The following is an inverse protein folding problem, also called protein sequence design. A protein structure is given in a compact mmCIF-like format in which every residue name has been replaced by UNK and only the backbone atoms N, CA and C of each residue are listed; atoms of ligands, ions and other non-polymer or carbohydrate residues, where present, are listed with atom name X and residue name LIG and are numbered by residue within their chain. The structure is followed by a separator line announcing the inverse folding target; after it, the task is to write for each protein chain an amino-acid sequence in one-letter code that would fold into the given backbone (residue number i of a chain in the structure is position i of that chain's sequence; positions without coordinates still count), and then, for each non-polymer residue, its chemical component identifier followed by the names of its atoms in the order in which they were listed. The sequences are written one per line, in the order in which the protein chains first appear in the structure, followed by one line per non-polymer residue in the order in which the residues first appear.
data_IF_257391813495
#
_entry.id   IF_257391813495
#
_cell.length_a   1.000
_cell.length_b   1.000
_cell.length_c   1.000
_cell.angle_alpha   90.00
_cell.angle_beta   90.00
_cell.angle_gamma   90.00
#
_symmetry.space_group_name_H-M   'P 1'
#
loop_
_entity.id
_entity.type
_entity.pdbx_description
1 polymer ?
#
# COMPACT_ATOMS: atom_id res chain seq x y z
N UNK A 1 70.98 -56.05 -9.62
CA UNK A 1 72.31 -55.74 -10.67
C UNK A 1 72.80 -56.89 -11.39
N UNK A 2 72.74 -56.54 -12.53
CA UNK A 2 72.77 -57.54 -13.98
C UNK A 2 74.58 -57.89 -13.87
N UNK A 3 74.41 -59.19 -13.73
CA UNK A 3 76.10 -60.18 -14.55
C UNK A 3 75.70 -60.29 -15.96
N UNK A 4 76.73 -60.04 -16.59
CA UNK A 4 77.21 -60.40 -18.13
C UNK A 4 76.59 -61.76 -18.89
N UNK A 5 75.71 -62.50 -17.77
CA UNK A 5 75.35 -63.80 -18.15
C UNK A 5 73.32 -63.26 -18.02
N UNK A 6 72.74 -62.39 -17.66
CA UNK A 6 71.19 -62.10 -16.93
C UNK A 6 70.69 -62.67 -16.21
N UNK A 7 71.62 -62.73 -15.44
CA UNK A 7 71.15 -63.26 -13.61
C UNK A 7 70.64 -62.09 -13.19
N UNK A 8 69.19 -62.26 -12.79
CA UNK A 8 69.38 -61.11 -11.92
C UNK A 8 68.93 -61.84 -10.54
N UNK A 9 69.73 -61.19 -9.53
CA UNK A 9 69.05 -61.16 -7.69
C UNK A 9 68.13 -59.82 -7.18
N UNK A 10 67.04 -60.45 -6.51
CA UNK A 10 66.91 -59.18 -5.95
C UNK A 10 67.07 -59.56 -4.60
N UNK A 11 66.46 -58.58 -3.54
CA UNK A 11 67.17 -58.82 -2.35
C UNK A 11 65.90 -57.63 -1.60
N UNK A 12 65.50 -57.91 -0.87
CA UNK A 12 64.64 -57.30 0.65
C UNK A 12 65.37 -56.94 1.61
N UNK A 13 65.46 -55.51 2.08
CA UNK A 13 66.08 -54.95 3.14
C UNK A 13 64.83 -54.65 4.06
N UNK A 14 64.70 -55.44 5.55
CA UNK A 14 63.85 -54.29 6.20
C UNK A 14 64.33 -53.67 7.66
N UNK A 15 65.37 -54.09 7.42
CA UNK A 15 65.83 -52.90 8.64
C UNK A 15 66.77 -51.95 8.24
N UNK A 16 66.70 -50.92 8.94
CA UNK A 16 67.35 -49.84 9.14
C UNK A 16 68.97 -49.96 8.87
N UNK A 17 69.58 -49.43 7.98
CA UNK A 17 71.06 -49.61 8.43
C UNK A 17 72.06 -49.42 6.87
N UNK A 18 73.19 -49.62 7.35
CA UNK A 18 73.68 -49.80 5.59
C UNK A 18 74.83 -51.42 5.50
N UNK A 19 74.57 -51.27 4.69
CA UNK A 19 74.62 -53.46 4.19
C UNK A 19 75.57 -53.05 2.76
N UNK A 20 76.51 -53.85 3.38
CA UNK A 20 77.78 -54.24 2.30
C UNK A 20 77.04 -55.67 1.43
N UNK A 21 76.51 -55.07 -0.29
CA UNK A 21 76.42 -56.00 -0.94
C UNK A 21 77.99 -56.38 -1.45
N UNK A 22 78.23 -57.69 -1.99
CA UNK A 22 79.09 -58.12 -2.64
C UNK A 22 78.59 -59.38 -3.70
N UNK A 23 78.80 -59.29 -4.58
CA UNK A 23 78.83 -60.46 -6.09
C UNK A 23 80.20 -60.50 -6.23
N UNK A 24 79.80 -61.74 -6.28
CA UNK A 24 81.25 -62.41 -7.07
C UNK A 24 80.63 -63.42 -8.40
N UNK A 25 81.02 -63.22 -9.51
CA UNK A 25 80.42 -64.13 -10.08
C UNK A 25 81.96 -64.47 -11.00
N UNK A 26 81.54 -65.89 -11.48
CA UNK A 26 82.63 -66.87 -11.50
C UNK A 26 82.00 -67.51 -13.19
N UNK A 27 83.14 -67.53 -14.21
CA UNK A 27 83.07 -67.84 -15.33
C UNK A 27 83.16 -69.71 -15.89
N UNK A 28 82.78 -69.50 -16.92
CA UNK A 28 82.66 -71.36 -17.44
C UNK A 28 84.59 -71.53 -17.21
N UNK A 29 85.42 -70.86 -17.23
CA UNK A 29 87.04 -70.57 -17.10
C UNK A 29 87.16 -70.97 -15.52
N UNK A 30 86.42 -70.80 -14.55
CA UNK A 30 86.72 -70.76 -13.32
C UNK A 30 87.31 -69.56 -13.55
N UNK A 31 87.76 -68.58 -13.52
CA UNK A 31 87.92 -66.70 -13.22
C UNK A 31 86.54 -66.51 -12.41
N UNK A 32 87.24 -65.28 -11.39
CA UNK A 32 86.35 -64.77 -10.86
C UNK A 32 86.14 -62.95 -10.65
N UNK A 33 85.65 -62.45 -10.56
CA UNK A 33 85.13 -61.33 -10.56
C UNK A 33 84.17 -61.08 -9.55
N UNK A 34 84.91 -59.43 -8.33
CA UNK A 34 83.63 -59.10 -7.56
C UNK A 34 83.44 -57.44 -7.43
N UNK A 35 82.54 -57.95 -7.14
CA UNK A 35 82.12 -55.80 -7.00
C UNK A 35 80.94 -56.17 -5.84
N UNK A 36 81.29 -54.78 -5.11
CA UNK A 36 80.68 -54.33 -3.72
C UNK A 36 80.02 -52.90 -4.00
N UNK A 37 78.83 -52.96 -2.98
CA UNK A 37 78.09 -51.87 -3.12
C UNK A 37 77.62 -51.75 -1.45
N UNK A 38 77.72 -50.58 -1.40
CA UNK A 38 76.90 -50.17 -0.18
C UNK A 38 75.52 -49.93 -0.19
N UNK A 39 74.64 -49.93 0.25
CA UNK A 39 73.11 -49.79 0.28
C UNK A 39 72.86 -49.06 1.54
N UNK A 40 72.20 -47.39 1.98
CA UNK A 40 71.85 -47.19 2.80
C UNK A 40 70.07 -47.60 3.32
N UNK A 41 69.86 -47.95 3.99
CA UNK A 41 68.29 -48.26 4.56
C UNK A 41 67.96 -47.31 5.71
N UNK A 42 67.37 -46.49 5.48
CA UNK A 42 66.37 -45.63 6.46
C UNK A 42 65.68 -46.03 7.38
N UNK A 43 65.39 -45.51 7.76
CA UNK A 43 64.14 -45.20 9.32
C UNK A 43 62.59 -45.21 8.48
N UNK A 44 61.61 -46.23 7.94
CA UNK A 44 60.40 -46.06 8.16
C UNK A 44 59.53 -45.68 8.49
N UNK A 45 59.48 -44.60 8.30
CA UNK A 45 58.04 -43.34 9.19
C UNK A 45 56.83 -43.76 9.59
N UNK A 46 56.27 -43.34 10.17
CA UNK A 46 54.70 -43.14 9.91
C UNK A 46 54.03 -42.10 9.55
N UNK A 47 52.84 -41.96 8.69
CA UNK A 47 52.22 -40.85 8.20
C UNK A 47 52.08 -40.04 9.03
N UNK A 48 52.44 -39.06 8.56
CA UNK A 48 52.14 -37.31 9.36
C UNK A 48 50.22 -37.61 9.15
N UNK A 49 49.28 -37.38 10.37
CA UNK A 49 48.20 -36.92 9.87
C UNK A 49 47.74 -35.21 9.87
N UNK A 50 46.96 -35.11 8.97
CA UNK A 50 46.35 -33.72 8.87
C UNK A 50 44.97 -34.19 8.42
N UNK A 51 43.85 -33.61 9.27
CA UNK A 51 42.49 -33.90 8.35
C UNK A 51 41.76 -32.25 9.41
N UNK A 52 41.49 -31.33 8.15
CA UNK A 52 40.45 -30.56 7.99
C UNK A 52 39.02 -30.51 8.07
N UNK A 53 38.13 -29.87 8.83
CA UNK A 53 36.63 -29.95 8.53
C UNK A 53 36.02 -28.71 9.23
N UNK A 54 34.85 -28.57 9.44
CA UNK A 54 34.52 -26.94 10.11
C UNK A 54 34.14 -27.48 11.58
N UNK A 55 34.22 -26.64 12.31
CA UNK A 55 33.90 -27.16 13.69
C UNK A 55 32.60 -27.32 13.63
N UNK A 56 31.52 -26.63 13.13
CA UNK A 56 30.01 -26.07 13.65
C UNK A 56 29.45 -26.38 12.23
N UNK A 57 28.64 -27.64 11.93
CA UNK A 57 27.36 -27.56 10.95
C UNK A 57 26.18 -27.04 11.44
N UNK A 58 25.23 -26.11 10.20
CA UNK A 58 23.49 -26.23 10.83
C UNK A 58 23.08 -27.08 10.21
N UNK A 59 22.07 -27.66 10.64
CA UNK A 59 21.32 -28.46 9.71
C UNK A 59 20.41 -27.65 8.81
N UNK A 60 20.16 -28.46 7.54
CA UNK A 60 19.35 -27.52 6.85
C UNK A 60 17.40 -28.45 7.08
N UNK A 61 17.04 -27.53 5.81
CA UNK A 61 15.57 -27.46 5.98
C UNK A 61 14.81 -28.57 6.46
N UNK A 62 15.59 -30.05 5.35
CA UNK A 62 15.20 -31.22 5.25
C UNK A 62 15.89 -31.76 6.89
N UNK A 63 16.40 -31.21 7.45
CA UNK A 63 16.43 -31.89 9.60
C UNK A 63 18.02 -32.63 9.03
N UNK A 64 18.87 -32.56 8.31
CA UNK A 64 19.98 -33.17 8.13
C UNK A 64 20.95 -32.42 7.90
N UNK A 65 22.50 -31.94 8.56
CA UNK A 65 23.62 -31.35 8.70
C UNK A 65 24.78 -32.15 7.87
N UNK A 66 25.34 -31.30 6.44
CA UNK A 66 25.91 -32.43 5.17
C UNK A 66 27.14 -31.48 6.24
N UNK A 67 27.89 -32.75 6.45
CA UNK A 67 29.42 -32.54 6.99
C UNK A 67 30.35 -33.25 6.20
N UNK A 68 31.51 -31.74 5.52
CA UNK A 68 32.59 -32.16 5.15
C UNK A 68 33.89 -32.60 5.59
N UNK A 69 34.68 -33.15 5.42
CA UNK A 69 36.02 -33.11 5.93
C UNK A 69 36.89 -33.63 5.17
N UNK A 70 38.41 -33.02 4.69
CA UNK A 70 39.45 -32.75 4.15
C UNK A 70 40.36 -34.21 4.64
N UNK A 71 41.06 -35.01 4.11
CA UNK A 71 42.58 -35.65 4.41
C UNK A 71 43.76 -34.68 3.57
N UNK A 72 44.63 -34.12 4.56
CA UNK A 72 45.97 -33.60 4.15
C UNK A 72 46.97 -34.61 4.21
N UNK A 73 46.90 -35.43 5.22
CA UNK A 73 47.95 -36.23 5.76
C UNK A 73 49.18 -36.41 4.30
N UNK A 74 50.23 -37.04 4.76
CA UNK A 74 51.82 -37.30 3.49
C UNK A 74 52.75 -38.10 4.32
N UNK A 75 53.48 -39.05 3.90
CA UNK A 75 54.55 -39.40 4.19
C UNK A 75 55.74 -38.18 4.06
N UNK A 76 56.66 -39.08 5.12
CA UNK A 76 57.88 -38.13 5.27
C UNK A 76 58.86 -38.72 4.62
N UNK A 77 58.74 -40.17 4.29
CA UNK A 77 60.01 -41.08 3.78
C UNK A 77 59.72 -41.59 2.01
N UNK A 78 58.85 -41.24 1.44
CA UNK A 78 58.21 -41.24 0.32
C UNK A 78 57.16 -42.47 -0.18
N UNK A 79 56.62 -43.07 0.62
CA UNK A 79 55.70 -43.73 0.15
C UNK A 79 54.54 -43.24 0.08
N UNK A 80 53.44 -44.08 -0.55
CA UNK A 80 51.52 -43.87 -0.62
C UNK A 80 50.97 -43.63 0.32
N UNK A 81 50.22 -42.95 0.61
CA UNK A 81 48.62 -42.88 1.55
C UNK A 81 47.64 -43.37 0.33
N UNK A 82 47.55 -45.25 0.21
CA UNK A 82 46.51 -45.50 -0.32
C UNK A 82 45.18 -46.69 -0.38
N UNK A 83 45.52 -45.88 1.10
CA UNK A 83 43.99 -46.83 2.16
C UNK A 83 43.63 -45.75 3.03
N UNK A 84 42.15 -45.34 2.75
CA UNK A 84 41.79 -44.65 4.15
C UNK A 84 40.42 -44.99 4.57
N UNK A 85 40.58 -44.79 5.68
CA UNK A 85 39.47 -45.02 6.34
C UNK A 85 38.23 -44.63 6.98
N UNK A 86 37.32 -43.78 7.15
CA UNK A 86 36.88 -42.55 7.50
C UNK A 86 35.43 -43.32 8.39
N UNK A 87 35.51 -43.17 10.01
CA UNK A 87 34.37 -43.50 10.53
C UNK A 87 33.30 -42.09 11.71
N UNK A 88 33.18 -42.31 11.90
CA UNK A 88 32.63 -41.41 13.02
C UNK A 88 31.86 -41.98 14.73
N UNK A 89 31.67 -41.59 15.99
CA UNK A 89 31.39 -41.79 16.81
C UNK A 89 30.39 -40.56 17.26
N UNK A 90 29.18 -40.45 17.72
CA UNK A 90 28.11 -39.43 17.37
C UNK A 90 27.59 -39.51 19.45
N UNK A 91 28.08 -38.31 20.09
CA UNK A 91 28.30 -38.23 21.53
C UNK A 91 26.30 -38.28 21.98
N UNK A 92 26.21 -39.30 22.05
CA UNK A 92 24.75 -40.03 22.19
C UNK A 92 23.69 -39.08 23.60
N UNK A 93 24.90 -39.11 24.62
CA UNK A 93 24.62 -38.27 25.87
C UNK A 93 24.81 -37.27 25.86
N UNK A 94 26.08 -36.40 25.46
CA UNK A 94 26.11 -34.94 25.42
C UNK A 94 26.99 -34.90 26.65
N UNK A 95 27.39 -35.65 27.34
CA UNK A 95 28.50 -35.67 27.98
C UNK A 95 29.76 -35.36 27.36
N UNK A 96 30.70 -35.38 26.05
CA UNK A 96 31.46 -34.86 25.53
C UNK A 96 32.94 -36.08 25.67
N UNK A 97 32.01 -37.04 26.01
CA UNK A 97 33.14 -38.35 26.10
C UNK A 97 32.42 -39.00 24.66
N UNK A 98 33.37 -39.66 24.46
CA UNK A 98 33.17 -40.37 22.85
C UNK A 98 34.25 -42.01 22.87
N UNK A 99 34.00 -42.57 24.29
CA UNK A 99 34.72 -43.50 24.48
C UNK A 99 34.52 -44.85 24.55
N UNK A 100 32.74 -44.73 25.54
CA UNK A 100 31.68 -45.41 24.88
C UNK A 100 30.82 -45.90 24.22
N UNK A 101 30.93 -44.44 23.22
CA UNK A 101 30.41 -44.65 21.79
C UNK A 101 30.86 -45.34 21.10
N UNK A 102 29.72 -45.89 20.19
CA UNK A 102 30.47 -47.25 19.05
C UNK A 102 30.32 -46.57 17.83
N UNK A 103 31.93 -47.13 16.93
CA UNK A 103 32.10 -46.16 15.67
C UNK A 103 31.16 -46.78 14.47
N UNK A 104 31.21 -45.31 13.70
CA UNK A 104 29.96 -46.08 12.49
C UNK A 104 31.13 -45.63 11.50
N UNK A 105 31.19 -47.04 10.57
CA UNK A 105 32.04 -46.69 8.94
C UNK A 105 31.26 -46.02 8.13
N UNK A 106 32.43 -44.90 7.85
CA UNK A 106 31.75 -43.96 6.45
C UNK A 106 31.59 -44.41 5.49
N UNK A 107 33.34 -44.65 5.17
CA UNK A 107 33.60 -44.62 3.80
C UNK A 107 35.22 -45.36 4.08
N UNK A 108 35.49 -46.07 3.26
CA UNK A 108 36.78 -47.00 2.92
C UNK A 108 36.93 -46.25 1.24
N UNK A 109 38.43 -46.14 1.07
CA UNK A 109 38.89 -46.24 -0.03
C UNK A 109 40.43 -46.40 -0.09
N UNK A 110 40.38 -47.63 -1.11
CA UNK A 110 42.16 -47.60 -1.45
C UNK A 110 42.51 -46.82 -3.13
N UNK A 111 41.93 -45.56 -3.28
CA UNK A 111 42.85 -44.82 -3.79
C UNK A 111 43.36 -43.46 -3.32
N UNK A 112 44.37 -43.10 -3.78
CA UNK A 112 45.58 -42.24 -3.12
C UNK A 112 44.84 -40.41 -3.29
N UNK A 113 44.11 -40.22 -4.77
CA UNK A 113 43.56 -38.92 -5.04
C UNK A 113 41.82 -38.95 -4.16
N UNK A 114 41.60 -39.79 -3.63
CA UNK A 114 40.26 -39.98 -2.72
C UNK A 114 40.49 -39.25 -1.73
N UNK A 115 40.43 -37.91 -1.70
CA UNK A 115 40.87 -37.72 0.30
C UNK A 115 39.68 -36.56 0.63
N UNK A 116 38.56 -36.70 0.53
CA UNK A 116 37.39 -36.29 0.66
C UNK A 116 36.07 -36.75 1.31
N UNK A 117 35.79 -36.61 2.22
CA UNK A 117 34.59 -37.36 2.90
C UNK A 117 33.18 -36.37 3.01
N UNK A 118 32.06 -36.60 2.47
CA UNK A 118 30.92 -36.19 2.97
C UNK A 118 29.77 -37.38 2.93
N UNK A 119 28.67 -36.65 4.40
CA UNK A 119 27.58 -37.24 4.79
C UNK A 119 27.09 -36.41 5.35
N UNK A 120 25.84 -36.84 5.53
CA UNK A 120 24.75 -36.04 5.93
C UNK A 120 24.25 -37.07 7.90
N UNK A 121 24.45 -35.60 8.66
CA UNK A 121 24.18 -36.04 10.48
C UNK A 121 22.94 -35.79 10.05
N UNK A 122 21.82 -36.87 11.22
CA UNK A 122 20.16 -36.30 11.39
C UNK A 122 19.67 -35.69 12.82
N UNK A 123 21.43 -35.54 13.60
CA UNK A 123 21.19 -35.69 14.74
C UNK A 123 21.83 -34.50 15.16
N UNK A 124 21.29 -33.47 16.21
CA UNK A 124 22.07 -32.48 16.75
C UNK A 124 22.85 -32.92 18.05
N UNK A 125 24.23 -32.46 17.66
CA UNK A 125 25.04 -32.89 18.96
C UNK A 125 26.81 -33.28 18.35
N UNK A 126 27.77 -33.42 18.98
CA UNK A 126 28.62 -33.49 18.87
C UNK A 126 29.03 -34.73 17.83
N UNK A 127 30.05 -35.40 17.28
CA UNK A 127 30.61 -35.90 16.35
C UNK A 127 32.02 -35.78 16.16
N UNK A 128 32.87 -36.85 16.79
CA UNK A 128 34.28 -37.37 16.65
C UNK A 128 34.37 -38.06 15.13
N UNK A 129 34.92 -37.83 14.30
CA UNK A 129 35.29 -38.26 13.22
C UNK A 129 36.65 -38.45 13.24
N UNK A 130 36.68 -40.17 12.81
CA UNK A 130 38.51 -40.48 12.75
C UNK A 130 38.81 -40.75 11.29
N UNK A 131 39.70 -40.28 11.01
CA UNK A 131 40.67 -40.75 9.76
C UNK A 131 41.52 -41.71 10.07
N UNK A 132 41.48 -42.96 9.59
CA UNK A 132 42.52 -44.12 9.51
C UNK A 132 43.02 -43.90 8.13
N UNK A 133 44.64 -43.95 7.99
CA UNK A 133 45.10 -44.38 6.77
C UNK A 133 46.02 -45.67 7.03
N UNK A 134 46.56 -45.98 6.32
CA UNK A 134 47.48 -47.08 5.53
C UNK A 134 48.31 -47.11 4.32
N UNK A 135 49.63 -47.11 4.38
CA UNK A 135 50.60 -46.84 3.46
C UNK A 135 50.91 -48.01 3.09
N UNK A 136 51.43 -47.45 1.47
CA UNK A 136 52.05 -48.56 0.52
C UNK A 136 53.11 -47.81 -0.05
N UNK A 137 54.26 -48.84 -0.21
CA UNK A 137 55.91 -48.66 -0.91
C UNK A 137 55.42 -47.71 -2.01
N UNK A 138 56.72 -46.78 -1.37
CA UNK A 138 56.70 -45.86 -2.70
C UNK A 138 57.83 -45.99 -3.83
N UNK A 139 58.44 -47.46 -3.47
CA UNK A 139 59.52 -48.44 -4.59
C UNK A 139 58.60 -49.76 -4.81
N UNK A 140 59.34 -50.44 -5.60
CA UNK A 140 59.32 -52.12 -5.95
C UNK A 140 59.75 -52.55 -4.71
N UNK A 141 59.06 -53.35 -4.47
CA UNK A 141 58.97 -54.76 -3.13
C UNK A 141 58.90 -55.70 -3.74
N UNK A 142 58.87 -56.77 -2.85
CA UNK A 142 58.56 -58.27 -3.38
C UNK A 142 57.55 -58.96 -2.29
N UNK A 143 56.25 -58.78 -3.16
CA UNK A 143 55.35 -59.18 -1.92
C UNK A 143 55.37 -60.35 -1.31
N UNK A 144 55.64 -61.17 -2.03
CA UNK A 144 55.58 -62.51 -0.84
C UNK A 144 56.50 -62.21 0.49
N UNK A 145 57.21 -61.94 0.23
CA UNK A 145 57.89 -61.44 1.75
C UNK A 145 57.42 -60.50 2.20
N UNK A 146 56.32 -59.62 1.92
CA UNK A 146 55.78 -58.41 3.09
C UNK A 146 54.41 -59.32 3.93
N UNK A 147 54.80 -58.85 5.18
CA UNK A 147 53.45 -58.78 6.35
C UNK A 147 52.91 -57.84 6.01
N UNK A 148 51.82 -57.94 7.57
CA UNK A 148 50.66 -57.03 7.85
C UNK A 148 51.71 -56.01 8.72
N UNK A 149 52.24 -56.27 9.44
CA UNK A 149 53.59 -55.24 10.42
C UNK A 149 54.46 -54.23 9.44
N UNK A 150 54.56 -54.38 8.26
CA UNK A 150 55.40 -54.06 6.90
C UNK A 150 54.87 -52.37 6.73
N UNK A 151 53.20 -52.65 7.00
CA UNK A 151 52.58 -51.48 6.56
C UNK A 151 52.65 -50.31 7.74
N UNK A 152 52.51 -49.39 7.54
CA UNK A 152 52.60 -48.34 8.74
C UNK A 152 50.90 -47.39 8.60
N UNK A 153 50.57 -47.16 9.30
CA UNK A 153 48.91 -46.78 9.46
C UNK A 153 49.28 -45.31 10.59
N UNK A 154 48.48 -44.64 10.21
CA UNK A 154 48.23 -43.11 10.89
C UNK A 154 46.79 -42.66 11.34
N UNK A 155 46.29 -42.55 12.41
CA UNK A 155 45.05 -41.95 12.87
C UNK A 155 45.28 -40.32 13.72
N UNK A 156 43.96 -40.08 13.25
CA UNK A 156 43.48 -38.95 13.35
C UNK A 156 42.08 -38.23 13.80
N UNK A 157 41.79 -37.39 14.41
CA UNK A 157 40.19 -37.16 15.16
C UNK A 157 40.05 -35.92 14.82
N UNK A 158 38.89 -35.73 14.75
CA UNK A 158 38.03 -34.32 14.66
C UNK A 158 37.21 -34.33 15.14
N UNK A 159 36.47 -33.10 16.22
CA UNK A 159 35.52 -33.25 16.35
C UNK A 159 34.60 -32.02 15.90
N UNK A 160 33.47 -32.63 15.18
CA UNK A 160 32.35 -31.25 15.14
C UNK A 160 31.05 -31.14 15.60
N UNK A 161 30.11 -30.13 16.06
CA UNK A 161 29.14 -29.52 16.56
C UNK A 161 28.36 -29.63 15.36
N UNK A 162 27.18 -30.36 15.12
CA UNK A 162 26.03 -30.39 14.17
C UNK A 162 24.72 -29.69 15.62
N UNK A 163 24.47 -28.37 15.09
CA UNK A 163 23.43 -27.40 15.74
C UNK A 163 22.38 -26.92 14.96
N UNK A 164 21.39 -26.05 15.46
CA UNK A 164 20.21 -25.72 14.69
C UNK A 164 20.24 -23.97 14.19
N UNK A 165 19.92 -23.96 12.87
CA UNK A 165 20.18 -22.18 13.14
C UNK A 165 18.53 -21.83 13.89
N UNK A 166 19.42 -20.88 14.42
CA UNK A 166 18.18 -19.74 15.90
C UNK A 166 17.30 -19.22 15.08
N UNK A 167 16.02 -19.32 15.57
CA UNK A 167 15.05 -18.35 15.10
C UNK A 167 15.37 -17.00 15.12
N UNK A 168 15.25 -16.21 14.50
CA UNK A 168 14.71 -14.86 14.05
C UNK A 168 13.83 -14.40 14.70
N UNK A 169 13.60 -14.03 16.10
CA UNK A 169 12.74 -13.05 16.56
C UNK A 169 12.65 -11.51 16.36
N UNK A 170 11.53 -11.18 15.24
CA UNK A 170 11.71 -9.46 15.14
C UNK A 170 10.12 -9.02 15.54
N UNK A 171 10.81 -7.68 16.16
CA UNK A 171 9.24 -7.27 16.48
C UNK A 171 9.08 -6.05 15.77
N UNK A 172 8.33 -6.16 14.88
CA UNK A 172 7.39 -5.13 13.86
C UNK A 172 6.67 -3.97 14.87
N UNK A 173 7.15 -2.85 14.93
CA UNK A 173 6.20 -1.78 16.13
C UNK A 173 5.49 -1.37 14.61
N UNK A 174 4.11 -1.53 14.39
CA UNK A 174 3.57 -0.95 13.40
C UNK A 174 2.52 0.05 14.52
N UNK A 175 2.88 1.15 13.73
CA UNK A 175 2.72 2.52 14.18
C UNK A 175 1.14 2.60 14.54
N UNK A 176 0.37 3.03 16.00
CA UNK A 176 -0.89 2.98 16.22
C UNK A 176 -1.64 4.29 15.81
N UNK A 177 -2.37 4.30 14.33
CA UNK A 177 -2.94 5.28 13.79
C UNK A 177 -4.35 5.86 14.41
N UNK A 178 -4.28 6.51 15.39
CA UNK A 178 -5.40 7.30 15.85
C UNK A 178 -6.20 7.79 14.58
N UNK A 179 -7.53 7.64 14.74
CA UNK A 179 -8.42 8.00 13.64
C UNK A 179 -9.55 8.82 14.27
N UNK A 180 -9.35 9.78 14.11
CA UNK A 180 -10.58 11.14 14.93
C UNK A 180 -12.03 11.10 13.68
N UNK A 181 -13.00 11.17 13.94
CA UNK A 181 -13.89 11.15 13.29
C UNK A 181 -15.07 12.32 13.75
N UNK A 182 -14.67 13.55 13.22
CA UNK A 182 -15.99 14.45 13.88
C UNK A 182 -17.82 14.36 12.99
N UNK A 183 -18.29 14.01 14.12
CA UNK A 183 -19.48 14.06 13.20
C UNK A 183 -20.39 14.93 13.92
N UNK A 184 -21.20 16.12 12.75
CA UNK A 184 -21.69 17.03 13.02
C UNK A 184 -23.41 16.39 12.99
N UNK A 185 -23.89 17.06 13.41
CA UNK A 185 -25.60 16.41 13.45
C UNK A 185 -26.69 17.66 13.69
N UNK A 186 -27.79 17.48 13.32
CA UNK A 186 -28.61 18.55 13.85
C UNK A 186 -29.58 17.64 14.87
N UNK A 187 -29.37 16.32 15.17
CA UNK A 187 -30.09 15.19 15.69
C UNK A 187 -30.36 16.09 17.32
N UNK A 188 -31.06 15.71 18.53
CA UNK A 188 -31.27 16.54 19.57
C UNK A 188 -31.88 15.32 20.40
N UNK A 189 -32.08 15.09 21.62
CA UNK A 189 -32.94 14.38 22.67
C UNK A 189 -32.95 13.07 22.33
N UNK A 190 -33.41 12.19 22.19
CA UNK A 190 -33.83 10.57 21.92
C UNK A 190 -32.70 10.34 20.87
N UNK A 191 -33.31 11.52 19.87
CA UNK A 191 -32.01 10.96 18.37
C UNK A 191 -30.86 10.94 18.35
N UNK A 192 -30.25 11.86 19.11
CA UNK A 192 -28.74 12.06 19.36
C UNK A 192 -28.48 11.13 20.34
N UNK A 193 -28.61 10.77 21.17
CA UNK A 193 -28.64 9.22 22.53
C UNK A 193 -28.65 8.12 21.31
N UNK A 194 -29.48 7.96 20.36
CA UNK A 194 -29.47 6.85 19.68
C UNK A 194 -28.30 7.04 18.74
N UNK A 195 -27.69 7.64 18.04
CA UNK A 195 -26.91 7.93 17.08
C UNK A 195 -25.65 7.47 17.85
N UNK A 196 -25.44 8.25 19.26
CA UNK A 196 -24.06 8.46 20.18
C UNK A 196 -24.03 6.74 20.30
N UNK A 197 -24.85 6.15 21.07
CA UNK A 197 -25.10 4.84 21.11
C UNK A 197 -24.80 3.44 19.73
N UNK A 198 -25.10 3.89 18.94
CA UNK A 198 -24.55 3.41 17.60
C UNK A 198 -23.24 3.75 17.22
N UNK A 199 -22.82 4.55 17.22
CA UNK A 199 -21.30 5.27 17.08
C UNK A 199 -20.35 4.45 18.00
N UNK A 200 -20.17 4.39 19.35
CA UNK A 200 -19.86 3.38 20.07
C UNK A 200 -19.63 1.76 19.73
N UNK A 201 -21.37 1.35 19.41
CA UNK A 201 -21.28 0.15 19.34
C UNK A 201 -20.56 -0.51 17.78
N UNK A 202 -20.54 0.62 17.02
CA UNK A 202 -19.31 0.62 15.76
C UNK A 202 -18.25 0.20 15.95
N UNK A 203 -17.62 1.40 17.00
CA UNK A 203 -16.44 1.16 17.46
C UNK A 203 -15.75 -0.48 18.11
N UNK A 204 -17.05 -0.60 19.18
CA UNK A 204 -16.99 -1.83 20.13
C UNK A 204 -16.71 -3.22 18.81
N UNK A 205 -17.67 -3.09 17.81
CA UNK A 205 -17.55 -4.04 17.17
C UNK A 205 -16.51 -4.46 15.70
N UNK A 206 -15.83 -3.01 15.88
CA UNK A 206 -14.53 -3.52 14.75
C UNK A 206 -13.73 -4.43 15.04
N UNK A 207 -12.80 -4.67 14.38
CA UNK A 207 -11.42 -5.67 14.66
C UNK A 207 -10.59 -4.57 14.93
N UNK A 208 -9.82 -5.23 16.09
CA UNK A 208 -8.81 -5.00 16.79
C UNK A 208 -7.66 -3.51 16.79
N UNK A 209 -7.71 -3.84 15.28
CA UNK A 209 -7.04 -2.40 14.88
C UNK A 209 -7.96 -1.31 14.64
N UNK A 210 -9.18 -0.92 14.85
CA UNK A 210 -10.42 -0.25 14.29
C UNK A 210 -10.72 0.62 15.80
N UNK A 211 -10.83 -0.75 16.88
CA UNK A 211 -11.22 -0.06 18.34
C UNK A 211 -10.53 1.13 18.88
N UNK A 212 -9.91 1.88 18.36
CA UNK A 212 -9.17 3.35 18.70
C UNK A 212 -9.35 4.73 17.43
N UNK A 213 -10.94 3.88 17.42
CA UNK A 213 -11.57 5.49 16.22
C UNK A 213 -12.16 5.64 16.80
N UNK A 214 -12.45 7.15 16.85
CA UNK A 214 -12.68 7.89 18.21
C UNK A 214 -13.52 8.95 17.15
N UNK A 215 -14.93 8.70 18.09
CA UNK A 215 -16.06 9.72 17.27
C UNK A 215 -16.52 10.50 18.01
N UNK A 216 -16.28 11.86 17.52
CA UNK A 216 -16.32 13.71 18.61
C UNK A 216 -18.11 13.56 17.79
N UNK A 217 -19.06 14.00 18.37
CA UNK A 217 -20.19 14.30 17.68
C UNK A 217 -20.67 15.72 18.65
N UNK A 218 -21.18 16.54 17.04
CA UNK A 218 -21.33 17.75 17.70
C UNK A 218 -22.51 17.89 17.68
N UNK A 219 -23.75 18.20 18.81
CA UNK A 219 -24.84 18.53 18.31
C UNK A 219 -24.74 19.83 18.58
N UNK A 220 -25.56 20.56 17.54
CA UNK A 220 -25.50 21.98 17.30
C UNK A 220 -25.89 22.35 15.64
N UNK A 221 -26.55 23.09 15.50
CA UNK A 221 -26.83 23.60 14.17
C UNK A 221 -25.73 24.23 13.94
N UNK A 222 -24.70 23.55 13.41
CA UNK A 222 -23.52 24.67 12.65
C UNK A 222 -23.51 24.21 11.38
N UNK A 223 -24.25 25.05 10.34
CA UNK A 223 -24.02 24.86 8.67
C UNK A 223 -22.64 24.99 8.67
N UNK A 224 -22.24 23.61 7.39
CA UNK A 224 -21.31 23.55 7.24
C UNK A 224 -22.08 23.69 5.57
N UNK A 225 -20.69 24.54 4.93
CA UNK A 225 -20.97 25.00 3.81
C UNK A 225 -22.00 26.10 3.71
N UNK A 226 -21.92 27.25 3.42
CA UNK A 226 -22.13 28.41 2.66
C UNK A 226 -22.40 28.74 1.39
N UNK A 227 -23.53 28.27 0.94
CA UNK A 227 -23.68 28.10 -0.64
C UNK A 227 -23.82 29.84 -1.21
N UNK A 228 -23.23 30.74 -0.84
CA UNK A 228 -23.52 31.81 -1.16
C UNK A 228 -23.32 32.32 -2.70
N UNK A 229 -24.52 31.67 -2.97
CA UNK A 229 -24.68 32.22 -4.56
C UNK A 229 -24.59 33.81 -4.67
N UNK A 230 -23.89 34.09 -5.82
CA UNK A 230 -23.48 35.34 -5.78
C UNK A 230 -24.66 36.49 -6.52
N UNK A 231 -24.37 37.29 -6.16
CA UNK A 231 -24.77 38.57 -6.42
C UNK A 231 -25.23 38.51 -7.90
N UNK A 232 -26.83 38.21 -8.12
CA UNK A 232 -27.42 38.47 -9.81
C UNK A 232 -27.65 39.87 -9.91
N UNK A 233 -26.69 40.80 -10.64
CA UNK A 233 -27.09 42.01 -10.91
C UNK A 233 -27.37 41.63 -12.47
N UNK A 234 -28.64 42.29 -12.13
CA UNK A 234 -30.01 42.11 -13.66
C UNK A 234 -29.90 43.53 -14.59
N UNK A 235 -29.27 43.97 -15.25
CA UNK A 235 -29.87 44.97 -16.37
C UNK A 235 -30.70 45.07 -17.08
N UNK A 236 -31.67 45.60 -17.31
CA UNK A 236 -32.39 45.46 -19.16
C UNK A 236 -32.63 47.28 -19.17
N UNK A 237 -31.95 47.35 -20.47
CA UNK A 237 -32.36 48.53 -20.88
C UNK A 237 -33.47 48.14 -21.39
N UNK A 238 -34.83 49.49 -21.55
CA UNK A 238 -35.74 49.34 -21.47
C UNK A 238 -35.76 50.21 -22.57
N UNK A 239 -36.16 49.95 -24.47
CA UNK A 239 -36.32 50.77 -25.05
C UNK A 239 -37.86 50.77 -25.99
N UNK A 240 -38.88 51.94 -24.96
CA UNK A 240 -40.22 52.03 -25.97
C UNK A 240 -40.00 53.02 -26.79
N UNK A 241 -40.43 52.32 -28.02
CA UNK A 241 -40.74 53.09 -29.16
C UNK A 241 -42.22 53.80 -29.41
N UNK A 242 -43.22 54.46 -28.94
CA UNK A 242 -44.19 54.93 -28.76
C UNK A 242 -44.07 55.67 -30.47
N UNK A 243 -45.26 55.91 -31.28
CA UNK A 243 -45.50 56.75 -32.56
C UNK A 243 -45.25 58.00 -32.26
N UNK A 244 -44.91 58.69 -31.26
CA UNK A 244 -44.51 60.22 -31.10
C UNK A 244 -43.91 59.98 -30.23
N UNK A 245 -42.20 60.96 -30.77
CA UNK A 245 -41.09 61.78 -29.97
C UNK A 245 -40.93 61.15 -29.04
N UNK A 246 -39.52 61.29 -28.80
CA UNK A 246 -38.29 60.93 -28.15
C UNK A 246 -38.16 59.03 -27.32
N UNK A 247 -37.29 58.22 -27.58
CA UNK A 247 -37.33 57.50 -26.65
C UNK A 247 -36.54 57.60 -25.59
N UNK A 248 -36.99 57.29 -24.19
CA UNK A 248 -36.76 57.76 -23.14
C UNK A 248 -36.01 56.30 -22.17
N UNK A 249 -35.28 56.75 -22.11
CA UNK A 249 -34.20 55.27 -21.12
C UNK A 249 -34.81 55.50 -19.96
N UNK A 250 -35.56 54.61 -19.49
CA UNK A 250 -35.24 54.56 -17.99
C UNK A 250 -34.90 53.24 -17.07
N UNK A 251 -33.67 53.58 -16.51
CA UNK A 251 -33.03 52.55 -16.20
C UNK A 251 -33.95 52.20 -14.64
N UNK A 252 -33.89 50.61 -14.63
CA UNK A 252 -34.03 50.32 -13.18
C UNK A 252 -32.91 49.44 -12.18
N UNK A 253 -32.82 49.36 -11.67
CA UNK A 253 -32.07 48.23 -10.31
C UNK A 253 -32.43 47.72 -9.76
N UNK A 254 -32.89 46.38 -9.41
CA UNK A 254 -32.87 45.73 -8.01
C UNK A 254 -31.81 44.20 -7.29
N UNK A 255 -32.00 45.18 -6.52
CA UNK A 255 -31.43 43.96 -5.45
C UNK A 255 -32.46 43.31 -4.26
N UNK A 256 -32.27 42.08 -4.21
CA UNK A 256 -32.86 41.59 -2.73
C UNK A 256 -31.64 40.63 -2.29
N UNK A 257 -31.47 41.06 -1.24
CA UNK A 257 -30.25 40.24 -0.15
C UNK A 257 -31.18 39.66 0.82
N UNK A 258 -30.78 38.39 1.39
CA UNK A 258 -31.31 37.65 2.47
C UNK A 258 -30.27 38.59 3.60
N UNK A 259 -30.81 39.37 4.37
CA UNK A 259 -30.09 40.11 5.56
C UNK A 259 -29.65 39.43 6.36
N UNK A 260 -30.70 37.93 7.02
CA UNK A 260 -30.80 37.12 7.96
C UNK A 260 -31.27 35.84 7.65
N UNK A 261 -31.29 34.90 8.84
CA UNK A 261 -31.94 33.44 8.27
C UNK A 261 -33.39 33.44 8.00
N UNK A 262 -34.08 34.74 8.89
CA UNK A 262 -35.72 34.94 8.29
C UNK A 262 -36.64 36.53 7.59
N UNK A 263 -35.24 37.24 7.38
CA UNK A 263 -35.14 38.50 6.91
C UNK A 263 -34.82 38.24 5.93
N UNK A 264 -35.27 39.21 4.64
CA UNK A 264 -35.30 39.69 3.67
C UNK A 264 -35.21 41.04 3.09
N UNK A 265 -34.11 41.58 2.45
CA UNK A 265 -34.15 43.18 2.22
C UNK A 265 -34.39 43.55 0.81
N UNK A 266 -35.22 44.12 -0.28
CA UNK A 266 -35.36 44.44 -0.83
C UNK A 266 -35.40 45.70 -1.46
N UNK A 267 -33.71 46.25 -2.51
CA UNK A 267 -33.93 47.56 -2.79
C UNK A 267 -34.01 48.12 -4.24
N UNK A 268 -35.05 48.80 -4.36
CA UNK A 268 -34.82 49.20 -5.75
C UNK A 268 -34.70 50.57 -6.19
N UNK A 269 -34.10 50.44 -6.68
CA UNK A 269 -33.39 52.17 -7.78
C UNK A 269 -34.26 52.40 -8.81
N UNK A 270 -34.82 53.65 -9.19
CA UNK A 270 -35.18 54.19 -10.12
C UNK A 270 -34.12 55.30 -10.48
N UNK A 271 -34.03 55.11 -11.94
CA UNK A 271 -33.31 56.22 -12.70
C UNK A 271 -33.95 56.87 -12.98
N UNK A 272 -34.52 58.36 -13.00
CA UNK A 272 -35.48 59.17 -13.91
C UNK A 272 -35.05 59.98 -15.06
N UNK A 273 -34.71 60.02 -15.98
CA UNK A 273 -33.73 60.65 -17.30
C UNK A 273 -34.91 61.59 -17.37
N UNK A 274 -35.84 62.04 -17.24
CA UNK A 274 -37.20 63.03 -17.67
C UNK A 274 -36.60 64.41 -16.89
N UNK A 275 -36.41 64.57 -16.32
CA UNK A 275 -35.84 65.89 -15.62
C UNK A 275 -34.08 65.81 -15.32
N UNK A 276 -33.42 66.84 -15.83
CA UNK A 276 -32.19 66.88 -15.84
C UNK A 276 -31.37 67.31 -14.79
N UNK A 277 -32.06 67.08 -13.53
CA UNK A 277 -31.96 66.31 -11.94
C UNK A 277 -32.59 65.29 -11.24
N UNK A 278 -31.86 63.80 -11.70
CA UNK A 278 -32.59 62.65 -11.50
C UNK A 278 -31.64 62.76 -9.86
N UNK A 279 -32.66 62.66 -8.80
CA UNK A 279 -32.25 62.01 -7.74
C UNK A 279 -32.99 60.77 -7.62
N UNK A 280 -31.65 59.63 -7.87
CA UNK A 280 -31.97 58.63 -7.73
C UNK A 280 -33.20 57.97 -6.85
N UNK A 281 -34.18 57.83 -7.06
CA UNK A 281 -35.51 57.20 -5.75
C UNK A 281 -35.18 55.89 -5.60
N UNK A 282 -35.26 55.37 -4.68
CA UNK A 282 -34.28 54.43 -4.08
C UNK A 282 -35.42 54.12 -2.52
N UNK A 283 -35.87 52.64 -3.09
CA UNK A 283 -36.87 51.69 -1.75
C UNK A 283 -36.15 50.64 -1.54
N UNK A 284 -36.62 50.33 -0.06
CA UNK A 284 -35.96 49.68 0.70
C UNK A 284 -37.10 49.35 1.68
N UNK A 285 -37.18 47.48 1.36
CA UNK A 285 -38.08 46.81 1.91
C UNK A 285 -37.80 45.94 2.85
N UNK A 286 -37.94 46.07 4.01
CA UNK A 286 -37.13 44.72 5.03
C UNK A 286 -38.93 44.40 5.42
N UNK A 287 -38.27 42.49 5.38
CA UNK A 287 -39.05 41.97 6.12
C UNK A 287 -38.48 41.05 6.76
N UNK A 288 -39.46 40.54 7.75
CA UNK A 288 -39.12 39.25 8.66
C UNK A 288 -39.80 38.22 8.20
N UNK A 289 -39.44 37.38 8.13
CA UNK A 289 -40.50 36.12 7.91
C UNK A 289 -41.10 35.09 9.37
N UNK A 290 -41.89 34.18 9.45
CA UNK A 290 -42.02 33.33 9.93
C UNK A 290 -41.22 31.97 10.11
N UNK A 291 -40.80 31.52 9.28
CA UNK A 291 -39.84 30.57 8.51
C UNK A 291 -38.44 31.16 8.03
N UNK A 292 -37.35 30.33 8.11
CA UNK A 292 -36.28 30.79 7.39
C UNK A 292 -36.33 30.54 5.82
N UNK A 293 -35.56 31.53 5.44
CA UNK A 293 -35.47 32.30 3.94
C UNK A 293 -34.50 30.80 3.39
N UNK A 294 -35.35 30.18 2.49
CA UNK A 294 -34.59 29.05 1.66
C UNK A 294 -34.41 29.13 0.50
N UNK A 295 -34.34 29.94 -0.19
CA UNK A 295 -33.71 30.67 -1.09
C UNK A 295 -34.33 32.40 -1.99
N UNK A 296 -33.97 33.10 -2.51
CA UNK A 296 -34.29 34.45 -3.09
C UNK A 296 -33.70 34.23 -4.46
N UNK A 297 -34.56 35.09 -5.20
CA UNK A 297 -34.68 35.51 -6.66
C UNK A 297 -34.86 36.37 -7.19
N UNK A 298 -34.72 37.30 -8.46
CA UNK A 298 -34.94 38.00 -8.80
C UNK A 298 -35.46 38.08 -9.80
N UNK A 299 -35.76 38.33 -10.38
CA UNK A 299 -37.05 38.00 -11.79
C UNK A 299 -37.54 38.94 -12.62
N UNK A 300 -37.21 39.72 -13.61
CA UNK A 300 -37.84 40.68 -14.56
C UNK A 300 -38.88 41.39 -13.63
N UNK A 301 -38.44 42.44 -12.93
CA UNK A 301 -39.83 43.63 -12.20
C UNK A 301 -40.19 42.98 -10.88
N UNK A 302 -39.85 41.88 -10.66
CA UNK A 302 -39.81 41.26 -9.37
C UNK A 302 -38.78 40.79 -8.53
N UNK A 303 -39.02 40.37 -6.94
CA UNK A 303 -38.48 39.40 -6.59
C UNK A 303 -38.91 38.71 -5.72
N UNK A 304 -37.88 36.84 -5.64
CA UNK A 304 -38.91 36.26 -4.83
C UNK A 304 -38.68 35.76 -3.76
N UNK A 305 -38.78 35.21 -2.69
CA UNK A 305 -38.16 34.60 -1.44
C UNK A 305 -39.16 33.40 -1.31
N UNK A 306 -38.30 31.89 -1.34
CA UNK A 306 -38.56 30.85 -0.54
C UNK A 306 -38.72 30.48 0.51
N UNK A 307 -39.53 30.19 1.53
CA UNK A 307 -39.42 30.34 2.69
C UNK A 307 -38.93 28.66 3.09
N UNK A 308 -38.16 27.85 4.03
CA UNK A 308 -38.33 26.58 4.04
C UNK A 308 -39.60 26.15 4.62
N UNK A 309 -40.62 26.32 4.49
CA UNK A 309 -42.17 25.69 4.91
C UNK A 309 -42.63 25.39 3.82
N UNK A 310 -42.39 26.29 2.85
CA UNK A 310 -42.66 26.04 1.60
C UNK A 310 -43.57 27.20 0.82
N UNK A 311 -43.27 28.35 1.71
CA UNK A 311 -44.20 29.93 1.44
C UNK A 311 -43.07 30.52 0.20
N UNK A 312 -43.96 30.86 -0.55
CA UNK A 312 -43.45 31.67 -1.81
C UNK A 312 -43.81 32.99 -1.53
N UNK A 313 -42.89 33.83 -0.85
CA UNK A 313 -43.31 35.74 -0.97
C UNK A 313 -43.06 36.53 -2.05
N UNK A 314 -43.30 37.50 -2.48
CA UNK A 314 -42.84 38.52 -3.66
C UNK A 314 -43.02 39.67 -3.20
N UNK A 315 -41.90 40.35 -3.47
CA UNK A 315 -41.87 42.02 -3.50
C UNK A 315 -41.47 42.74 -4.87
N UNK A 316 -42.53 43.85 -5.17
CA UNK A 316 -42.49 44.27 -6.71
C UNK A 316 -43.31 46.22 -6.64
N UNK A 317 -42.99 46.26 -8.34
CA UNK A 317 -43.77 48.02 -8.11
C UNK A 317 -45.19 47.58 -8.85
N UNK A 318 -46.39 47.53 -8.04
CA UNK A 318 -47.74 47.84 -8.91
C UNK A 318 -47.31 48.59 -10.43
N UNK A 319 -47.06 48.59 -11.22
CA UNK A 319 -47.83 48.39 -12.68
C UNK A 319 -48.47 47.25 -12.88
N UNK A 320 -49.13 46.79 -12.30
CA UNK A 320 -50.77 47.63 -11.91
C UNK A 320 -51.15 46.95 -10.54
N UNK A 321 -52.47 47.38 -10.52
CA UNK A 321 -53.55 46.71 -9.47
C UNK A 321 -53.39 45.23 -9.75
N UNK A 322 -53.85 44.91 -8.70
CA UNK A 322 -54.69 43.28 -8.63
C UNK A 322 -55.17 42.91 -9.67
N UNK A 323 -56.43 43.94 -10.02
CA UNK A 323 -57.42 43.93 -11.37
C UNK A 323 -56.86 44.22 -12.36
N UNK A 324 -55.24 44.09 -13.39
CA UNK A 324 -54.86 43.94 -14.45
C UNK A 324 -54.66 42.74 -14.46
N UNK A 325 -54.48 41.93 -13.14
CA UNK A 325 -54.42 40.72 -14.24
C UNK A 325 -55.63 40.27 -15.35
N UNK A 326 -56.08 41.12 -15.87
CA UNK A 326 -56.84 40.98 -17.29
C UNK A 326 -58.41 42.52 -17.07
N UNK A 327 -57.85 43.70 -17.23
CA UNK A 327 -59.13 44.19 -17.18
C UNK A 327 -58.28 46.05 -17.62
N UNK A 328 -58.39 45.61 -19.12
CA UNK A 328 -58.37 47.01 -20.05
C UNK A 328 -58.70 48.53 -19.11
N UNK A 329 -57.67 48.93 -18.85
CA UNK A 329 -58.05 50.93 -19.07
C UNK A 329 -57.14 51.93 -19.47
N UNK A 330 -57.25 52.13 -20.94
CA UNK A 330 -56.21 53.41 -21.64
C UNK A 330 -56.72 54.71 -20.37
N UNK A 331 -55.32 55.28 -20.53
CA UNK A 331 -55.20 56.71 -19.95
C UNK A 331 -55.71 56.70 -18.07
N UNK A 332 -54.23 56.31 -17.77
CA UNK A 332 -53.88 57.36 -16.55
C UNK A 332 -52.54 57.91 -16.52
N UNK A 333 -52.55 58.94 -16.80
CA UNK A 333 -51.21 59.46 -16.61
C UNK A 333 -51.10 60.19 -15.35
N UNK A 334 -50.41 59.61 -14.58
CA UNK A 334 -49.45 60.01 -13.65
C UNK A 334 -48.69 59.24 -12.80
N UNK A 335 -47.38 59.28 -12.70
CA UNK A 335 -46.69 58.74 -12.59
C UNK A 335 -45.93 58.54 -10.94
N UNK A 336 -46.47 58.04 -10.61
CA UNK A 336 -45.73 57.80 -9.41
C UNK A 336 -46.45 56.27 -8.86
N UNK A 337 -44.66 55.16 -9.16
CA UNK A 337 -45.10 54.04 -8.34
C UNK A 337 -45.58 53.52 -7.18
N UNK A 338 -46.72 53.11 -7.32
CA UNK A 338 -47.07 52.34 -6.07
C UNK A 338 -46.32 50.99 -5.55
N UNK A 339 -46.07 51.29 -4.28
CA UNK A 339 -45.13 49.57 -4.50
C UNK A 339 -45.57 49.22 -3.43
N UNK A 340 -45.20 47.66 -3.67
CA UNK A 340 -45.71 46.34 -2.99
C UNK A 340 -45.15 46.08 -1.82
N UNK A 341 -44.99 46.23 -0.76
CA UNK A 341 -44.21 45.35 0.08
C UNK A 341 -44.28 43.78 -0.47
N UNK A 342 -43.55 43.11 0.86
CA UNK A 342 -43.47 41.48 0.81
C UNK A 342 -44.65 41.12 0.20
N UNK A 343 -45.37 40.18 0.06
CA UNK A 343 -46.67 39.63 -0.01
C UNK A 343 -46.42 37.96 -0.30
N UNK A 344 -47.50 37.04 0.33
CA UNK A 344 -47.40 35.79 0.04
C UNK A 344 -47.82 35.34 -1.12
N UNK A 345 -47.99 34.72 -2.14
CA UNK A 345 -48.28 34.51 -3.54
C UNK A 345 -48.73 33.23 -3.87
N UNK A 346 -47.20 32.39 -2.75
CA UNK A 346 -48.09 30.68 -2.52
C UNK A 346 -47.53 30.08 -1.38
N UNK A 347 -48.27 28.78 -1.21
CA UNK A 347 -47.85 27.45 -0.28
C UNK A 347 -47.40 26.39 -0.62
N UNK A 348 -46.14 25.75 -0.16
CA UNK A 348 -45.88 24.35 -0.30
C UNK A 348 -45.22 24.41 -1.45
N UNK A 349 -44.33 25.40 -1.44
CA UNK A 349 -43.18 25.40 -2.96
C UNK A 349 -42.07 24.63 -2.66
N UNK A 350 -41.33 23.71 -2.97
CA UNK A 350 -40.44 23.28 -3.24
C UNK A 350 -39.00 24.09 -3.77
N UNK A 351 -39.41 24.71 -4.38
CA UNK A 351 -38.19 25.37 -5.60
C UNK A 351 -38.51 26.10 -6.74
N UNK A 352 -37.93 27.14 -6.68
CA UNK A 352 -38.07 27.73 -7.66
C UNK A 352 -36.72 27.98 -9.43
N UNK A 353 -37.47 27.47 -9.96
CA UNK A 353 -36.87 27.78 -11.36
C UNK A 353 -36.70 28.64 -12.08
N UNK A 354 -35.53 29.22 -12.53
CA UNK A 354 -35.17 30.34 -13.82
C UNK A 354 -35.11 29.58 -14.28
N UNK A 355 -35.95 29.13 -15.98
CA UNK A 355 -35.54 28.64 -17.48
C UNK A 355 -35.85 30.10 -18.15
N UNK A 356 -34.88 30.90 -17.89
CA UNK A 356 -34.53 31.51 -19.50
C UNK A 356 -34.39 30.98 -20.93
N UNK A 357 -35.95 30.65 -21.31
CA UNK A 357 -36.53 30.47 -22.97
C UNK A 357 -37.40 31.69 -23.19
N UNK A 358 -36.44 32.66 -23.88
CA UNK A 358 -37.37 33.90 -24.14
C UNK A 358 -37.81 33.70 -26.22
N UNK A 359 -38.89 32.93 -26.39
CA UNK A 359 -39.75 32.66 -27.54
C UNK A 359 -39.96 34.09 -28.02
N UNK A 360 -38.81 35.06 -28.86
CA UNK A 360 -39.03 36.32 -29.48
C UNK A 360 -39.91 35.75 -31.09
N UNK A 361 -41.20 35.53 -30.73
CA UNK A 361 -42.10 35.83 -31.71
C UNK A 361 -41.90 37.12 -32.47
N UNK A 362 -42.04 37.39 -33.76
CA UNK A 362 -41.91 38.93 -34.13
C UNK A 362 -42.99 38.88 -34.99
N UNK A 363 -43.88 39.75 -34.42
CA UNK A 363 -45.24 40.00 -35.44
C UNK A 363 -46.08 41.46 -34.68
N UNK A 364 -46.31 42.42 -34.95
CA UNK A 364 -46.84 43.65 -34.44
C UNK A 364 -47.47 43.82 -33.43
N UNK A 365 -47.51 44.30 -32.48
CA UNK A 365 -48.52 44.48 -31.21
C UNK A 365 -47.75 44.41 -30.26
N UNK A 366 -48.10 45.05 -28.82
CA UNK A 366 -47.45 45.43 -27.53
C UNK A 366 -47.34 44.01 -26.76
N UNK A 367 -46.36 43.48 -26.97
CA UNK A 367 -46.11 42.11 -26.04
C UNK A 367 -45.34 43.21 -24.28
N UNK A 368 -45.60 42.59 -23.65
CA UNK A 368 -45.49 42.43 -22.34
C UNK A 368 -46.57 41.59 -21.28
N UNK A 369 -45.60 40.45 -21.32
CA UNK A 369 -46.03 39.65 -20.56
C UNK A 369 -44.91 38.55 -19.69
N UNK A 370 -45.03 38.22 -18.11
CA UNK A 370 -44.09 37.45 -17.98
C UNK A 370 -43.99 36.32 -18.07
N UNK A 371 -43.60 35.60 -18.37
CA UNK A 371 -43.26 33.94 -19.66
C UNK A 371 -42.57 33.18 -18.47
N UNK A 372 -43.10 32.35 -18.02
CA UNK A 372 -43.13 31.28 -16.85
C UNK A 372 -42.28 31.36 -15.76
N UNK A 373 -42.38 31.63 -14.56
CA UNK A 373 -41.99 31.14 -13.26
C UNK A 373 -42.65 29.62 -13.11
N UNK A 374 -41.44 28.84 -13.14
CA UNK A 374 -42.10 27.18 -12.59
C UNK A 374 -41.79 27.28 -10.83
N UNK A 375 -42.95 26.99 -10.44
CA UNK A 375 -42.99 26.37 -8.95
C UNK A 375 -43.38 25.16 -8.67
N UNK A 376 -42.48 24.19 -8.11
CA UNK A 376 -42.48 23.02 -8.00
C UNK A 376 -43.34 22.73 -6.33
N UNK A 377 -45.25 22.41 -6.07
CA UNK A 377 -45.50 21.98 -5.09
C UNK A 377 -45.21 21.27 -4.59
N UNK A 378 -45.37 20.37 -2.98
CA UNK A 378 -44.79 19.38 -2.72
C UNK A 378 -45.51 18.31 -3.54
N UNK A 379 -47.04 18.18 -3.69
CA UNK A 379 -47.72 17.17 -4.48
C UNK A 379 -47.09 17.13 -6.09
N UNK A 380 -46.20 17.32 -6.19
CA UNK A 380 -44.89 17.47 -7.26
C UNK A 380 -45.87 17.98 -8.55
N UNK A 381 -46.73 19.08 -8.74
CA UNK A 381 -47.04 19.79 -9.44
C UNK A 381 -46.63 20.69 -9.91
N UNK A 382 -46.51 20.96 -11.29
CA UNK A 382 -45.27 22.24 -11.78
C UNK A 382 -46.28 23.14 -11.80
N UNK A 383 -46.22 24.14 -11.39
CA UNK A 383 -47.47 25.55 -11.49
C UNK A 383 -46.13 26.34 -12.19
N UNK A 384 -47.17 26.94 -14.02
CA UNK A 384 -46.30 27.89 -14.89
C UNK A 384 -47.55 28.92 -14.40
N UNK A 385 -46.82 30.38 -14.33
CA UNK A 385 -47.54 31.13 -14.29
C UNK A 385 -47.56 31.17 -16.06
N UNK A 386 -49.11 30.86 -16.66
CA UNK A 386 -49.73 31.59 -17.76
C UNK A 386 -51.08 31.86 -17.68
N UNK A 387 -51.17 33.40 -17.70
CA UNK A 387 -52.29 33.84 -18.15
C UNK A 387 -53.34 33.62 -19.00
N UNK A 388 -54.07 32.92 -18.10
CA UNK A 388 -55.72 33.21 -18.92
C UNK A 388 -56.81 33.03 -18.39
N UNK A 389 -57.39 34.31 -18.19
CA UNK A 389 -58.63 34.00 -17.23
C UNK A 389 -59.53 35.16 -18.26
N UNK A 390 -60.35 35.07 -18.94
CA UNK A 390 -60.92 34.52 -19.73
C UNK A 390 -62.64 35.87 -20.44
N UNK A 391 -63.32 34.86 -21.86
CA UNK A 391 -64.55 35.25 -21.42
C UNK A 391 -65.28 33.78 -21.74
N UNK A 392 -66.34 33.96 -20.84
CA UNK A 392 -67.50 33.02 -20.70
C UNK A 392 -68.67 33.72 -21.94
N UNK A 393 -68.42 33.16 -23.09
CA UNK A 393 -69.72 33.33 -23.94
C UNK A 393 -69.67 32.00 -25.15
N UNK A 394 -70.15 30.43 -24.89
CA UNK A 394 -70.95 30.45 -25.72
C UNK A 394 -70.94 28.56 -25.38
N UNK A 395 -72.19 28.26 -24.73
CA UNK A 395 -72.70 26.85 -24.46
C UNK A 395 -73.09 26.24 -25.91
N UNK A 396 -72.16 24.98 -26.41
CA UNK A 396 -72.99 24.10 -26.54
C UNK A 396 -72.20 23.15 -26.67
#
# INVERSE_FOLDING_TARGET
MTANNGQAIDVLFKKTGKYLIEVTGTNTYGMTDTKQKIIDVSIDESPIMLTDANEIVYRAENKVAPIKAYDHSYSTDGDYLNERTWRYKFDSDNDGIFTDEAPVQLKTTTTQWDRALEFEASHVGRYEITLTTKETFGQPTLPSFLVASDYKTGTTTKVITVDNIKPVATFLDIPDKKIDITLVTDYEGDDLTTLENRMNQYVSDSYDDYKKVQFNIVSGKKIIGKDIMEQADFEVPLKYTTPYTVAYDAFYSRTITATDENAVTAKIVIYDDYYNNANDIIFTYTNTFDSNVKSVKTILYAGFVLLENGDLWMCGTDQTRFSDLGFNSRYLSSYTPYMSGFRKVMSDVKEIRNDYRMYNGNVDGPQYGIDNIYALKNDGTVWVNGCNMGDANNAK
#
